data_IF_964588043227
#
_entry.id   IF_964588043227
#
_cell.length_a   1.000
_cell.length_b   1.000
_cell.length_c   1.000
_cell.angle_alpha   90.00
_cell.angle_beta   90.00
_cell.angle_gamma   90.00
#
_symmetry.space_group_name_H-M   'P 1'
#
loop_
_entity.id
_entity.type
_entity.pdbx_description
1 polymer ?
#
# COMPACT_ATOMS: atom_id res chain seq x y z
N UNK A 1 0.26 -4.10 21.02
CA UNK A 1 1.35 -2.56 20.89
C UNK A 1 0.81 -1.97 19.79
N UNK A 2 0.71 -0.61 20.37
CA UNK A 2 0.07 0.49 19.77
C UNK A 2 1.09 0.11 17.98
N UNK A 3 -0.48 0.05 17.16
CA UNK A 3 0.44 0.30 16.03
C UNK A 3 0.41 1.61 15.71
N UNK A 4 1.60 1.82 15.00
CA UNK A 4 1.73 3.58 14.33
C UNK A 4 1.27 4.11 13.39
N UNK A 5 0.81 2.90 12.26
CA UNK A 5 -0.14 3.39 11.41
C UNK A 5 -1.49 2.60 11.01
N UNK A 6 -2.32 3.15 10.47
CA UNK A 6 -3.54 1.77 9.87
C UNK A 6 -2.46 1.40 8.61
N UNK A 7 -2.93 0.21 8.81
CA UNK A 7 -2.09 -0.49 7.10
C UNK A 7 -3.03 -1.87 6.54
N UNK A 8 -2.83 -1.56 5.72
CA UNK A 8 -3.84 -2.70 4.36
C UNK A 8 -2.93 -3.41 3.18
N UNK A 9 -3.18 -4.22 2.95
CA UNK A 9 -2.17 -4.81 1.94
C UNK A 9 -3.46 -5.62 0.72
N UNK A 10 -2.81 -5.83 0.30
CA UNK A 10 -3.49 -6.45 -1.15
C UNK A 10 -2.42 -7.00 -2.02
N UNK A 11 -2.71 -8.58 -2.72
CA UNK A 11 -2.43 -9.99 -2.91
C UNK A 11 -2.56 -9.57 -4.50
N UNK A 12 -1.19 -9.83 -5.46
CA UNK A 12 -1.37 -9.21 -6.98
C UNK A 12 -1.85 -10.59 -7.75
N UNK A 13 -1.69 -12.41 -6.79
CA UNK A 13 -1.84 -13.15 -7.45
C UNK A 13 -3.38 -13.43 -7.41
N UNK A 14 -4.42 -12.38 -6.38
CA UNK A 14 -6.06 -12.82 -6.62
C UNK A 14 -6.20 -11.34 -7.48
N UNK A 15 -5.59 -10.73 -7.94
CA UNK A 15 -5.87 -9.87 -9.23
C UNK A 15 -6.73 -10.67 -10.66
N UNK A 16 -8.22 -10.18 -11.08
CA UNK A 16 -8.91 -10.37 -11.68
C UNK A 16 -8.16 -11.03 -13.40
N UNK A 17 -7.87 -12.12 -13.68
CA UNK A 17 -6.90 -11.89 -15.28
C UNK A 17 -8.10 -11.30 -16.14
N UNK A 18 -8.99 -10.75 -16.23
CA UNK A 18 -9.61 -9.62 -16.95
C UNK A 18 -9.12 -8.45 -16.66
N UNK A 19 -8.61 -7.98 -15.60
CA UNK A 19 -7.98 -6.78 -15.27
C UNK A 19 -6.71 -6.63 -15.43
N UNK A 20 -6.30 -8.02 -15.08
CA UNK A 20 -4.27 -7.91 -15.03
C UNK A 20 -3.88 -7.80 -16.69
N UNK A 21 -4.25 -8.66 -17.60
CA UNK A 21 -4.54 -8.29 -19.42
C UNK A 21 -4.15 -6.33 -19.55
N UNK A 22 -5.00 -5.85 -18.60
CA UNK A 22 -5.14 -4.54 -19.00
C UNK A 22 -3.89 -3.89 -18.51
N UNK A 23 -3.41 -2.51 -19.17
CA UNK A 23 -2.38 -1.67 -18.26
C UNK A 23 -3.03 -0.85 -17.83
N UNK A 24 -1.76 -0.49 -17.04
CA UNK A 24 -1.97 0.55 -15.44
C UNK A 24 -3.53 -0.15 -14.73
N UNK A 25 -3.83 -1.26 -14.87
CA UNK A 25 -5.50 -1.49 -13.83
C UNK A 25 -5.00 -2.25 -12.40
N UNK A 26 -3.88 -2.65 -12.66
CA UNK A 26 -3.47 -3.94 -10.90
C UNK A 26 -3.29 -3.04 -9.99
N UNK A 27 -2.75 -0.95 -9.75
CA UNK A 27 -2.53 -0.83 -8.92
C UNK A 27 -3.67 0.32 -8.22
N UNK A 28 -4.91 -0.05 -9.13
CA UNK A 28 -6.18 0.72 -9.11
C UNK A 28 -6.80 -0.17 -8.32
N UNK A 29 -7.09 -1.52 -9.03
CA UNK A 29 -8.00 -2.26 -8.02
C UNK A 29 -7.10 -2.97 -6.95
N UNK A 30 -6.01 -2.61 -6.77
CA UNK A 30 -4.94 -3.23 -5.45
C UNK A 30 -5.21 -2.55 -4.32
N UNK A 31 -5.29 -1.29 -4.87
CA UNK A 31 -5.93 0.45 -3.53
C UNK A 31 -7.50 -0.09 -3.36
N UNK A 32 -8.02 -0.64 -4.24
CA UNK A 32 -9.55 -0.38 -4.02
C UNK A 32 -9.75 -1.86 -3.22
N UNK A 33 -9.17 -2.63 -3.54
CA UNK A 33 -9.17 -4.13 -2.88
C UNK A 33 -8.52 -3.81 -1.01
N UNK A 34 -7.51 -3.29 -1.09
CA UNK A 34 -6.89 -2.96 0.41
C UNK A 34 -7.61 -2.00 1.20
N UNK A 35 -8.48 -1.08 0.50
CA UNK A 35 -9.61 0.11 1.13
C UNK A 35 -10.75 -0.06 1.42
N UNK A 36 -11.57 -1.56 0.59
CA UNK A 36 -12.53 -1.97 0.86
C UNK A 36 -12.41 -2.97 2.24
N UNK A 37 -10.75 -3.78 2.33
CA UNK A 37 -10.88 -4.25 3.69
C UNK A 37 -10.41 -3.26 4.89
N UNK A 38 -9.97 -2.13 4.53
CA UNK A 38 -9.65 -1.49 5.82
C UNK A 38 -9.54 -0.06 5.12
N UNK A 39 -11.11 0.78 5.26
CA UNK A 39 -11.24 2.24 4.60
C UNK A 39 -9.90 3.08 5.46
N UNK A 40 -9.49 2.92 6.65
CA UNK A 40 -9.26 4.30 6.80
C UNK A 40 -7.51 4.14 7.02
N UNK A 41 -7.01 2.90 5.89
CA UNK A 41 -5.46 2.81 5.74
C UNK A 41 -4.66 4.20 5.54
N UNK A 42 -3.85 4.12 6.04
CA UNK A 42 -2.63 5.43 6.08
C UNK A 42 -1.44 5.04 4.92
N UNK A 43 -1.11 3.16 5.16
CA UNK A 43 -0.38 2.87 4.57
C UNK A 43 -1.09 1.50 3.32
N UNK A 44 -1.00 1.09 2.37
CA UNK A 44 -1.40 -0.14 1.58
C UNK A 44 0.15 -0.34 0.75
N UNK A 45 -0.20 -1.85 1.33
CA UNK A 45 1.71 -2.81 0.71
C UNK A 45 1.07 -3.84 -0.54
N UNK A 46 2.21 -4.34 -1.06
CA UNK A 46 1.91 -5.60 -1.66
C UNK A 46 3.42 -6.45 -1.69
N UNK A 47 3.27 -7.79 -1.44
CA UNK A 47 4.56 -8.36 -1.76
C UNK A 47 4.95 -8.78 -2.84
N UNK A 48 4.79 -8.25 -4.41
CA UNK A 48 4.78 -8.58 -5.48
C UNK A 48 4.62 -9.52 -5.74
N UNK A 49 5.12 -9.74 -7.43
CA UNK A 49 4.75 -11.01 -8.15
C UNK A 49 5.94 -11.35 -9.21
N UNK A 50 5.90 -12.85 -9.42
CA UNK A 50 7.06 -12.95 -10.39
C UNK A 50 7.57 -12.04 -11.56
N UNK A 51 8.35 -11.10 -11.74
CA UNK A 51 8.91 -10.02 -12.53
C UNK A 51 8.06 -8.58 -11.90
N UNK A 52 7.82 -8.34 -10.57
CA UNK A 52 7.37 -7.22 -9.85
C UNK A 52 8.00 -7.26 -8.50
N UNK A 53 8.38 -6.26 -8.33
CA UNK A 53 8.77 -6.11 -7.22
C UNK A 53 7.95 -5.66 -5.88
N UNK A 54 7.92 -5.93 -4.35
CA UNK A 54 7.46 -5.64 -3.61
C UNK A 54 7.26 -3.93 -3.45
N UNK A 55 6.17 -3.57 -3.02
CA UNK A 55 5.98 -1.91 -2.89
C UNK A 55 4.98 -1.35 -1.45
N UNK A 56 5.66 -0.74 -0.71
CA UNK A 56 4.07 0.03 0.29
C UNK A 56 4.10 1.75 -0.58
N UNK A 57 2.58 1.81 -0.10
CA UNK A 57 2.23 3.40 -1.13
C UNK A 57 2.18 3.93 0.38
N UNK A 58 2.42 5.30 0.65
CA UNK A 58 1.92 5.89 2.06
C UNK A 58 1.15 7.12 0.95
N UNK A 59 0.00 7.17 2.18
CA UNK A 59 -1.24 8.22 1.48
C UNK A 59 -1.01 9.38 2.67
N UNK A 60 -1.37 10.79 2.34
CA UNK A 60 -1.11 11.85 2.77
C UNK A 60 -2.43 12.62 1.60
N UNK A 61 -2.60 13.64 2.49
CA UNK A 61 -3.54 14.98 1.91
C UNK A 61 -3.08 16.14 1.36
N UNK A 62 -1.82 15.97 1.95
CA UNK A 62 -0.79 17.00 1.87
C UNK A 62 0.74 16.34 1.74
N UNK A 63 1.59 16.83 0.47
CA UNK A 63 3.32 16.40 0.78
C UNK A 63 3.65 16.26 2.06
N UNK A 64 3.63 17.33 2.78
CA UNK A 64 4.34 17.58 4.02
C UNK A 64 3.72 16.31 4.97
N UNK A 65 2.70 15.58 4.99
CA UNK A 65 1.97 14.58 5.75
C UNK A 65 2.71 13.22 5.72
N UNK A 66 3.02 13.03 3.86
CA UNK A 66 3.35 11.49 3.90
C UNK A 66 5.05 11.60 4.59
N UNK A 67 5.35 13.07 4.55
CA UNK A 67 6.89 13.63 4.43
C UNK A 67 6.83 13.28 6.38
N UNK A 68 5.92 13.30 6.79
CA UNK A 68 5.57 13.38 8.55
C UNK A 68 5.66 11.43 8.54
N UNK A 69 5.24 10.81 7.87
CA UNK A 69 4.69 9.36 8.15
C UNK A 69 6.71 8.76 7.81
N UNK A 70 7.07 8.90 6.77
CA UNK A 70 8.30 9.03 6.52
C UNK A 70 9.18 9.01 7.90
N UNK A 71 9.20 9.99 8.36
CA UNK A 71 9.87 10.85 9.36
C UNK A 71 9.99 9.55 10.62
N UNK A 72 8.67 9.67 11.12
CA UNK A 72 8.28 8.42 11.94
C UNK A 72 8.70 6.89 11.64
N UNK A 73 8.66 6.27 10.95
CA UNK A 73 8.95 5.18 9.80
C UNK A 73 10.73 5.28 10.23
N UNK A 74 11.70 5.76 9.77
CA UNK A 74 12.91 5.95 10.07
C UNK A 74 13.08 5.78 11.15
N UNK A 75 12.54 7.12 12.05
CA UNK A 75 13.17 6.99 13.70
C UNK A 75 12.61 5.82 14.97
N UNK A 76 11.80 4.51 13.97
CA UNK A 76 11.20 3.16 14.68
C UNK A 76 12.37 2.43 14.01
N UNK A 77 13.31 2.57 12.68
CA UNK A 77 13.96 1.75 12.61
C UNK A 77 15.76 1.87 13.06
N UNK A 78 15.42 3.04 13.36
CA UNK A 78 17.16 3.90 14.21
C UNK A 78 17.20 2.90 15.72
N UNK A 79 15.89 2.58 16.33
CA UNK A 79 15.74 2.20 17.76
C UNK A 79 16.43 0.67 17.90
#
# INVERSE_FOLDING_TARGET
AKRLFEISEYQRITEPMSLKKKEGKTIFWGIETALKSHPSAEIVYHKGEVGKEPMMMIFGTEPKDVLKKIKKILNNIQK
#
